data_IF_850662466469
#
_entry.id   IF_850662466469
#
_cell.length_a   1.000
_cell.length_b   1.000
_cell.length_c   1.000
_cell.angle_alpha   90.00
_cell.angle_beta   90.00
_cell.angle_gamma   90.00
#
_symmetry.space_group_name_H-M   'P 1'
#
loop_
_entity.id
_entity.type
_entity.pdbx_description
1 polymer ?
#
# COMPACT_ATOMS: atom_id res chain seq x y z
N UNK A 1 19.85 25.23 -11.41
CA UNK A 1 20.23 22.83 -12.13
C UNK A 1 19.57 22.65 -10.41
N UNK A 2 18.48 22.09 -10.51
CA UNK A 2 18.15 21.37 -9.82
C UNK A 2 18.73 20.09 -9.15
N UNK A 3 19.09 20.10 -7.68
CA UNK A 3 19.81 19.11 -7.31
C UNK A 3 18.87 18.12 -6.83
N UNK A 4 18.42 17.13 -7.54
CA UNK A 4 17.96 16.26 -7.31
C UNK A 4 19.00 14.89 -6.75
N UNK A 5 18.55 14.85 -5.41
CA UNK A 5 18.80 14.00 -4.38
C UNK A 5 19.91 12.63 -5.17
N UNK A 6 21.07 12.39 -4.67
CA UNK A 6 22.01 11.36 -4.67
C UNK A 6 21.33 10.67 -3.42
N UNK A 7 21.08 9.06 -3.40
CA UNK A 7 21.31 8.35 -2.57
C UNK A 7 21.60 7.27 -3.52
N UNK A 8 23.17 6.52 -3.20
CA UNK A 8 23.85 5.91 -4.36
C UNK A 8 23.28 4.48 -2.42
N UNK A 9 22.93 3.19 -3.21
CA UNK A 9 23.66 1.85 -2.82
C UNK A 9 23.70 1.50 -1.68
N UNK A 10 22.81 0.41 -1.71
CA UNK A 10 22.31 -0.48 -0.32
C UNK A 10 22.20 -2.01 -1.18
N UNK A 11 22.61 -3.00 -0.93
CA UNK A 11 22.31 -4.57 -1.48
C UNK A 11 20.21 -5.17 -1.11
N UNK A 12 20.28 -5.26 -2.48
CA UNK A 12 19.15 -6.21 -1.78
C UNK A 12 19.26 -7.97 -1.58
N UNK A 13 19.57 -8.15 0.05
CA UNK A 13 19.36 -9.39 -0.04
C UNK A 13 18.07 -9.85 0.72
N UNK A 14 17.46 -10.37 0.93
CA UNK A 14 16.20 -10.74 1.26
C UNK A 14 16.82 -11.97 2.44
N UNK A 15 16.73 -12.03 3.91
CA UNK A 15 16.31 -13.09 4.53
C UNK A 15 16.77 -12.25 5.95
N UNK A 16 16.56 -10.86 6.24
CA UNK A 16 17.39 -9.53 7.10
C UNK A 16 16.62 -8.93 8.23
N UNK A 17 17.15 -8.60 9.17
CA UNK A 17 16.96 -7.08 9.96
C UNK A 17 17.61 -6.07 9.26
N UNK A 18 16.96 -4.75 9.19
CA UNK A 18 16.94 -3.40 8.99
C UNK A 18 16.25 -3.59 7.55
N UNK A 19 15.22 -3.88 7.28
CA UNK A 19 14.22 -3.28 6.05
C UNK A 19 15.03 -2.02 5.83
N UNK A 20 15.07 -1.54 4.81
CA UNK A 20 15.26 -0.03 4.11
C UNK A 20 14.22 0.22 2.92
N UNK A 21 12.80 -0.20 2.55
CA UNK A 21 12.30 -0.08 1.16
C UNK A 21 11.62 1.49 0.93
N UNK A 22 12.47 1.62 -0.07
CA UNK A 22 12.15 3.64 -0.26
C UNK A 22 11.39 3.38 -1.51
N UNK A 23 10.12 3.82 -1.96
CA UNK A 23 9.15 3.81 -2.68
C UNK A 23 9.69 3.98 -3.73
N UNK A 24 10.78 4.75 -3.77
CA UNK A 24 11.31 5.64 -4.96
C UNK A 24 11.84 3.58 -5.91
N UNK A 25 11.58 2.67 -5.49
CA UNK A 25 12.25 1.74 -6.02
C UNK A 25 11.05 0.40 -6.73
N UNK A 26 10.09 1.23 -6.76
CA UNK A 26 8.72 0.58 -7.29
C UNK A 26 8.71 0.86 -8.65
N UNK A 27 10.09 1.40 -9.54
CA UNK A 27 10.46 1.20 -10.60
C UNK A 27 11.51 0.02 -11.35
N UNK A 28 12.10 -0.58 -10.13
CA UNK A 28 12.58 -1.48 -9.80
C UNK A 28 12.60 -2.79 -9.83
N UNK A 29 11.05 -3.10 -9.69
CA UNK A 29 10.88 -4.37 -10.09
C UNK A 29 10.47 -4.77 -11.17
N UNK A 30 11.09 -4.16 -11.89
CA UNK A 30 10.40 -4.17 -13.12
C UNK A 30 11.79 -5.39 -14.34
N UNK A 31 11.10 -6.77 -13.43
CA UNK A 31 11.84 -8.21 -13.41
C UNK A 31 12.72 -8.56 -13.19
N UNK A 32 12.40 -8.36 -11.40
CA UNK A 32 12.78 -9.36 -10.41
C UNK A 32 11.22 -9.90 -10.09
N UNK A 33 12.04 -11.16 -9.61
CA UNK A 33 10.64 -12.06 -9.36
C UNK A 33 10.44 -11.57 -7.83
N UNK A 34 9.08 -11.04 -7.42
CA UNK A 34 8.80 -10.98 -6.44
C UNK A 34 8.94 -12.15 -5.37
N UNK A 35 9.58 -12.03 -4.11
CA UNK A 35 9.66 -12.27 -2.92
C UNK A 35 8.58 -12.25 -1.63
N UNK A 36 8.07 -13.56 -1.84
CA UNK A 36 7.08 -13.85 -0.61
C UNK A 36 7.12 -13.17 0.77
N UNK A 37 6.41 -13.06 1.86
CA UNK A 37 6.95 -12.92 3.00
C UNK A 37 6.64 -13.35 3.98
N UNK A 38 7.31 -13.78 5.14
CA UNK A 38 6.74 -14.21 6.21
C UNK A 38 5.68 -13.76 6.78
N UNK A 39 4.61 -14.66 7.49
CA UNK A 39 3.58 -14.16 8.73
C UNK A 39 4.17 -13.21 9.07
N UNK A 40 5.10 -13.25 10.26
CA UNK A 40 5.76 -12.31 11.22
C UNK A 40 5.52 -10.94 10.41
N UNK A 41 6.30 -10.94 9.39
CA UNK A 41 6.72 -9.40 8.09
C UNK A 41 5.42 -8.94 7.89
N UNK A 42 4.77 -9.65 7.64
CA UNK A 42 2.90 -9.44 7.18
C UNK A 42 2.24 -9.59 8.51
N UNK A 43 2.17 -9.02 9.48
CA UNK A 43 1.63 -8.49 10.92
C UNK A 43 2.73 -7.36 11.26
N UNK A 44 3.87 -7.75 11.32
CA UNK A 44 4.46 -6.15 11.67
C UNK A 44 4.18 -4.76 10.52
N UNK A 45 4.55 -5.15 8.63
CA UNK A 45 4.08 -4.06 8.32
C UNK A 45 2.05 -3.94 8.39
N UNK A 46 1.40 -4.77 8.32
CA UNK A 46 0.12 -4.33 8.65
C UNK A 46 0.05 -3.42 10.06
N UNK A 47 0.95 -3.67 11.21
CA UNK A 47 0.90 -2.91 12.08
C UNK A 47 1.38 -1.43 11.91
N UNK A 48 2.30 -1.16 10.81
CA UNK A 48 3.23 -0.43 10.64
C UNK A 48 2.53 0.65 9.96
N UNK A 49 1.99 0.26 9.29
CA UNK A 49 0.95 1.24 8.26
C UNK A 49 -0.39 0.93 8.50
N UNK A 50 -0.96 0.75 9.95
CA UNK A 50 -2.31 0.86 10.69
C UNK A 50 -3.41 0.19 9.68
N UNK A 51 -2.93 -1.23 8.77
CA UNK A 51 -4.23 -1.64 8.04
C UNK A 51 -4.85 -3.17 8.70
N UNK A 52 -4.24 -3.54 10.38
CA UNK A 52 -4.68 -4.30 10.90
C UNK A 52 -5.79 -4.61 11.29
N UNK A 53 -6.41 -3.04 11.70
CA UNK A 53 -7.63 -3.32 11.46
C UNK A 53 -8.94 -3.29 10.41
N UNK A 54 -8.29 -3.13 9.36
CA UNK A 54 -9.58 -2.81 8.17
C UNK A 54 -9.27 -4.46 6.98
N UNK A 55 -7.86 -4.29 6.90
CA UNK A 55 -7.49 -5.58 6.31
C UNK A 55 -7.71 -7.22 7.29
N UNK A 56 -8.15 -8.26 6.46
CA UNK A 56 -7.77 -9.66 7.22
C UNK A 56 -6.80 -10.11 5.87
N UNK A 57 -6.57 -11.12 6.74
CA UNK A 57 -5.78 -12.19 6.13
C UNK A 57 -6.82 -13.12 6.18
N UNK A 58 -6.58 -13.71 4.56
CA UNK A 58 -7.16 -14.66 3.95
C UNK A 58 -6.32 -15.99 3.41
N UNK A 59 -6.73 -17.10 3.96
CA UNK A 59 -6.03 -18.24 3.90
C UNK A 59 -4.38 -17.85 4.03
N UNK A 60 -4.12 -16.89 4.93
CA UNK A 60 -2.62 -16.88 5.16
C UNK A 60 -2.08 -16.59 4.23
N UNK A 61 -2.18 -16.27 2.71
CA UNK A 61 -1.82 -16.42 1.34
C UNK A 61 -2.31 -14.91 0.83
N UNK A 62 -3.50 -14.49 1.27
CA UNK A 62 -3.63 -13.01 0.40
C UNK A 62 -4.53 -12.25 1.56
N UNK A 63 -4.75 -10.80 1.43
CA UNK A 63 -5.35 -9.75 2.10
C UNK A 63 -7.00 -9.48 1.33
N UNK A 64 -7.58 -9.47 2.33
CA UNK A 64 -9.08 -8.54 2.18
C UNK A 64 -10.14 -7.94 2.89
N UNK A 65 -10.60 -7.01 2.26
CA UNK A 65 -10.90 -5.99 2.74
C UNK A 65 -12.51 -5.58 1.72
N UNK A 66 -13.16 -5.32 2.66
CA UNK A 66 -14.50 -4.63 2.04
C UNK A 66 -14.46 -3.04 2.35
N UNK A 67 -15.12 -2.94 1.53
CA UNK A 67 -15.58 -0.66 1.35
C UNK A 67 -16.63 -0.22 0.91
N UNK A 68 -17.40 -0.22 1.82
CA UNK A 68 -18.89 0.24 1.54
C UNK A 68 -18.81 1.77 0.90
N UNK A 69 -19.97 2.62 -0.01
CA UNK A 69 -19.81 3.98 -0.19
C UNK A 69 -20.97 3.94 -0.30
N UNK A 70 -21.36 5.78 -0.53
CA UNK A 70 -22.39 5.79 -0.42
C UNK A 70 -23.73 5.74 -1.40
N UNK A 71 -22.92 5.57 -2.75
CA UNK A 71 -23.65 5.37 -3.93
C UNK A 71 -22.74 4.83 -4.44
N UNK A 72 -23.13 4.08 -6.05
CA UNK A 72 -22.58 3.55 -6.88
C UNK A 72 -21.66 4.15 -7.39
N UNK A 73 -21.81 6.05 -7.67
CA UNK A 73 -20.31 6.85 -8.28
C UNK A 73 -19.53 6.90 -7.68
N UNK A 74 -19.57 6.78 -6.39
CA UNK A 74 -18.41 6.76 -5.16
C UNK A 74 -17.85 5.74 -5.28
N UNK A 75 -18.37 4.56 -5.59
CA UNK A 75 -17.50 3.12 -5.51
C UNK A 75 -17.04 3.32 -6.83
N UNK A 76 -17.04 3.40 -7.82
CA UNK A 76 -16.73 3.46 -9.16
C UNK A 76 -16.08 5.16 -9.42
N UNK A 77 -15.95 5.89 -8.60
CA UNK A 77 -14.37 6.71 -8.57
C UNK A 77 -13.84 6.36 -7.77
N UNK A 78 -14.13 5.20 -6.68
CA UNK A 78 -12.68 5.06 -6.11
C UNK A 78 -12.24 3.88 -6.72
N UNK A 79 -12.51 2.84 -7.56
CA UNK A 79 -12.20 1.89 -8.14
C UNK A 79 -11.37 2.69 -9.07
N UNK A 80 -11.81 3.95 -10.14
CA UNK A 80 -10.82 4.48 -11.19
C UNK A 80 -9.83 5.12 -10.31
N UNK A 81 -10.01 5.47 -9.48
CA UNK A 81 -8.78 5.77 -8.68
C UNK A 81 -7.54 4.39 -8.34
N UNK A 82 -7.92 3.42 -7.90
CA UNK A 82 -7.54 2.39 -7.55
C UNK A 82 -6.82 2.07 -9.20
N UNK A 83 -7.47 2.05 -9.86
CA UNK A 83 -7.42 1.62 -11.29
C UNK A 83 -5.82 1.75 -11.91
N UNK A 84 -5.72 3.27 -11.72
CA UNK A 84 -4.70 4.26 -12.10
C UNK A 84 -3.84 3.89 -11.20
N UNK A 85 -3.89 3.96 -10.13
CA UNK A 85 -2.88 4.04 -9.13
C UNK A 85 -2.31 2.56 -9.25
N UNK A 86 -2.70 1.43 -9.57
CA UNK A 86 -2.47 0.02 -9.94
C UNK A 86 -1.61 -0.33 -11.26
N UNK A 87 -2.14 0.31 -11.87
CA UNK A 87 -1.32 0.68 -13.48
C UNK A 87 0.28 1.45 -13.09
N UNK A 88 0.05 2.46 -12.18
CA UNK A 88 1.65 2.87 -12.35
C UNK A 88 2.55 2.30 -11.22
N UNK A 89 2.15 1.49 -10.41
CA UNK A 89 3.01 0.15 -9.84
C UNK A 89 3.10 -0.96 -10.27
N UNK A 90 2.59 -1.30 -11.20
CA UNK A 90 2.18 -2.44 -11.94
C UNK A 90 2.04 -3.61 -11.24
N UNK A 91 0.87 -3.34 -9.91
CA UNK A 91 -0.02 -4.30 -9.04
C UNK A 91 -0.99 -4.66 -9.18
N UNK A 92 -2.22 -4.91 -9.44
CA UNK A 92 -3.51 -5.09 -9.72
C UNK A 92 -4.48 -5.85 -8.22
N UNK A 93 -5.35 -5.36 -8.25
CA UNK A 93 -5.82 -6.19 -7.02
C UNK A 93 -7.13 -7.26 -8.02
N UNK A 94 -7.69 -8.16 -6.99
CA UNK A 94 -8.59 -8.67 -7.16
C UNK A 94 -9.99 -8.21 -6.63
N UNK A 95 -11.31 -7.44 -7.62
CA UNK A 95 -12.06 -6.92 -6.74
C UNK A 95 -13.47 -7.72 -7.42
N UNK A 96 -14.37 -7.77 -6.69
CA UNK A 96 -16.01 -7.76 -6.69
C UNK A 96 -16.77 -6.28 -6.65
N UNK A 97 -17.74 -5.56 -7.56
CA UNK A 97 -18.54 -4.56 -6.81
C UNK A 97 -19.83 -4.55 -7.20
N UNK A 98 -20.48 -4.71 -5.70
CA UNK A 98 -21.89 -4.95 -5.44
C UNK A 98 -22.21 -3.35 -5.24
N UNK A 99 -22.72 -2.83 -6.84
CA UNK A 99 -23.57 -1.58 -6.20
C UNK A 99 -22.41 -0.59 -5.83
N UNK A 100 -22.71 -0.35 -4.63
CA UNK A 100 -22.04 0.69 -3.18
C UNK A 100 -21.08 -0.02 -2.84
N UNK A 101 -20.63 -1.04 -2.89
CA UNK A 101 -20.21 -1.92 -2.21
C UNK A 101 -18.83 -2.93 -2.89
N UNK A 102 -17.73 -2.40 -2.72
CA UNK A 102 -16.60 -3.42 -3.44
C UNK A 102 -15.86 -4.39 -2.50
N UNK A 103 -15.75 -5.50 -2.70
CA UNK A 103 -14.70 -6.41 -2.15
C UNK A 103 -13.53 -6.70 -2.91
N UNK A 104 -12.12 -6.27 -2.06
CA UNK A 104 -11.22 -6.35 -2.43
C UNK A 104 -10.16 -7.99 -1.85
N UNK A 105 -9.54 -8.28 -2.71
CA UNK A 105 -8.31 -9.19 -2.79
C UNK A 105 -7.37 -8.89 -3.06
N UNK A 106 -5.95 -9.22 -2.34
CA UNK A 106 -4.83 -8.60 -2.88
C UNK A 106 -3.84 -10.05 -2.70
N UNK A 107 -2.83 -10.59 -3.18
CA UNK A 107 -2.15 -11.24 -3.81
C UNK A 107 -0.73 -11.33 -4.92
N UNK A 108 -0.22 -11.75 -4.84
CA UNK A 108 0.78 -11.42 -6.11
C UNK A 108 1.05 -12.89 -6.44
N UNK A 109 0.76 -12.87 -7.72
CA UNK A 109 -0.19 -14.17 -7.94
C UNK A 109 1.22 -14.85 -8.82
N UNK A 110 2.15 -14.39 -9.37
CA UNK A 110 3.36 -14.70 -9.83
C UNK A 110 3.86 -16.04 -8.08
N UNK A 111 4.12 -15.57 -7.40
CA UNK A 111 4.46 -16.47 -5.61
C UNK A 111 3.27 -16.43 -4.99
N UNK A 112 2.27 -16.82 -5.70
CA UNK A 112 0.62 -17.03 -4.74
C UNK A 112 0.79 -17.09 -3.53
N UNK A 113 1.33 -15.35 -2.88
CA UNK A 113 1.54 -15.33 -1.70
C UNK A 113 1.59 -13.65 -1.63
N UNK A 114 1.54 -13.22 -0.43
CA UNK A 114 1.52 -11.78 0.09
C UNK A 114 3.30 -11.14 -0.36
N UNK A 115 3.05 -10.44 -0.99
CA UNK A 115 4.68 -9.36 -1.30
C UNK A 115 4.42 -8.22 -0.79
N UNK A 116 5.74 -7.23 -0.90
CA UNK A 116 5.72 -5.76 -0.03
C UNK A 116 4.45 -5.03 -1.13
N UNK A 117 4.50 -5.51 -2.46
CA UNK A 117 3.32 -4.79 -3.32
C UNK A 117 1.62 -4.76 -2.56
N UNK A 118 1.47 -6.06 -2.41
CA UNK A 118 -0.02 -5.99 -2.00
C UNK A 118 -0.06 -5.51 -0.48
N UNK A 119 0.96 -5.20 0.16
CA UNK A 119 0.82 -4.19 1.75
C UNK A 119 0.71 -2.66 0.96
N UNK A 120 1.77 -2.46 -0.05
CA UNK A 120 1.45 -1.33 -0.26
C UNK A 120 0.19 -1.06 -1.25
N UNK A 121 -0.12 -1.52 -1.76
CA UNK A 121 -1.87 -1.29 -2.47
C UNK A 121 -2.70 -1.18 -1.55
N UNK A 122 -2.43 -1.96 -0.74
CA UNK A 122 -3.57 -2.09 0.44
C UNK A 122 -3.67 -1.20 0.95
N UNK A 123 -2.36 -0.13 1.27
CA UNK A 123 -2.25 1.10 1.98
C UNK A 123 -2.65 2.02 1.19
N UNK A 124 -2.56 2.54 -0.28
CA UNK A 124 -2.85 3.22 -0.89
C UNK A 124 -4.52 3.49 -1.12
N UNK A 125 -5.13 1.89 -1.28
CA UNK A 125 -6.21 1.40 -1.43
C UNK A 125 -6.94 2.48 -0.30
N UNK A 126 -6.75 2.21 0.92
CA UNK A 126 -7.08 2.81 2.42
C UNK A 126 -6.89 4.28 2.18
N UNK A 127 -5.98 5.02 1.58
CA UNK A 127 -5.73 6.45 1.62
C UNK A 127 -7.12 7.04 0.35
N UNK A 128 -6.99 5.80 -0.73
CA UNK A 128 -7.80 6.62 -1.67
C UNK A 128 -8.83 6.65 -1.30
N UNK A 129 -9.92 5.04 -0.62
CA UNK A 129 -11.11 5.32 -0.13
C UNK A 129 -11.63 6.52 0.97
N UNK A 130 -10.46 6.71 1.69
CA UNK A 130 -10.82 8.17 2.72
C UNK A 130 -10.87 9.59 2.23
N UNK A 131 -10.18 9.00 0.81
CA UNK A 131 -10.31 10.88 -0.36
C UNK A 131 -11.58 10.78 -0.70
N UNK A 132 -12.13 9.48 -1.37
CA UNK A 132 -13.15 9.53 -1.94
C UNK A 132 -14.40 9.99 -0.54
N UNK A 133 -14.22 9.35 -0.02
CA UNK A 133 -15.42 9.43 1.67
C UNK A 133 -15.07 10.97 1.87
N UNK A 134 -14.40 11.72 2.09
CA UNK A 134 -14.18 12.92 2.37
C UNK A 134 -14.53 13.77 1.66
N UNK A 135 -14.42 13.83 0.27
CA UNK A 135 -15.13 14.55 -1.01
C UNK A 135 -16.41 14.57 -0.95
N UNK A 136 -16.93 13.56 -1.08
CA UNK A 136 -18.76 13.31 -0.98
C UNK A 136 -19.23 14.23 0.14
N UNK A 137 -18.48 14.89 0.99
CA UNK A 137 -19.23 15.68 2.11
C UNK A 137 -18.81 17.70 1.46
N UNK A 138 -17.72 17.61 0.78
CA UNK A 138 -17.70 18.64 0.26
C UNK A 138 -17.69 19.24 -0.70
N UNK A 139 -18.30 19.44 -1.03
CA UNK A 139 -18.79 19.95 -3.09
C UNK A 139 -18.10 20.83 -3.55
N UNK A 140 -16.93 19.99 -4.08
CA UNK A 140 -16.33 21.12 -5.30
C UNK A 140 -15.51 20.12 -6.35
N UNK A 141 -15.56 20.02 -7.99
CA UNK A 141 -15.52 19.41 -9.02
C UNK A 141 -13.06 19.65 -8.69
N UNK A 142 -12.73 18.77 -7.67
CA UNK A 142 -11.30 18.57 -7.29
C UNK A 142 -10.81 16.98 -8.17
N UNK A 143 -10.65 16.60 -9.14
CA UNK A 143 -10.19 15.81 -9.87
C UNK A 143 -8.63 15.88 -9.81
N UNK A 144 -8.21 16.41 -8.55
CA UNK A 144 -6.55 15.76 -8.07
C UNK A 144 -6.86 14.33 -7.70
N UNK A 145 -6.22 13.32 -8.73
CA UNK A 145 -5.83 11.83 -8.72
C UNK A 145 -4.81 12.21 -7.47
N UNK A 146 -4.86 11.85 -6.20
CA UNK A 146 -3.93 10.85 -5.31
C UNK A 146 -2.91 11.06 -5.79
N UNK A 147 -1.49 11.96 -5.43
CA UNK A 147 -0.09 12.05 -6.77
C UNK A 147 0.52 10.59 -5.85
N UNK A 148 0.61 9.61 -6.32
CA UNK A 148 1.67 8.59 -6.09
C UNK A 148 2.12 9.07 -5.07
N UNK A 149 3.25 9.76 -5.37
CA UNK A 149 3.95 10.64 -4.37
C UNK A 149 3.97 11.16 -3.24
N UNK A 150 2.82 11.66 -3.12
CA UNK A 150 1.90 11.55 -1.49
C UNK A 150 2.13 10.85 -1.14
N UNK A 151 1.33 9.64 -1.16
CA UNK A 151 1.23 8.17 -0.88
C UNK A 151 2.50 7.04 -0.64
N UNK A 152 3.18 7.37 -1.44
CA UNK A 152 4.83 7.30 -1.25
C UNK A 152 5.29 7.76 -0.32
N UNK A 153 5.56 9.36 0.09
CA UNK A 153 5.83 9.74 1.12
C UNK A 153 5.59 9.58 1.99
N UNK A 154 4.30 9.19 2.51
CA UNK A 154 3.67 8.82 3.58
C UNK A 154 3.92 7.70 3.86
N UNK A 155 3.79 6.81 3.11
CA UNK A 155 4.39 5.20 3.25
C UNK A 155 5.92 5.32 3.42
N UNK A 156 7.15 5.89 3.40
CA UNK A 156 8.24 5.98 3.66
C UNK A 156 8.10 7.17 4.93
N UNK A 157 7.46 7.55 5.41
CA UNK A 157 6.97 8.26 6.59
C UNK A 157 6.89 7.00 7.99
N UNK A 158 6.06 6.61 7.40
CA UNK A 158 5.16 5.90 8.68
C UNK A 158 6.84 4.93 8.71
N UNK A 159 7.35 4.59 7.40
CA UNK A 159 8.68 3.13 8.14
C UNK A 159 9.56 3.86 8.93
N UNK A 160 9.54 5.51 8.54
CA UNK A 160 11.17 5.99 9.47
C UNK A 160 10.42 5.94 10.52
N UNK A 161 9.36 6.41 10.82
CA UNK A 161 8.58 6.51 12.36
C UNK A 161 8.81 5.39 13.19
N UNK A 162 7.96 4.30 12.56
CA UNK A 162 8.30 2.57 13.09
C UNK A 162 9.82 2.23 13.41
N UNK A 163 10.81 2.35 12.21
CA UNK A 163 11.95 2.70 12.70
C UNK A 163 12.54 2.91 13.96
N UNK A 164 12.26 4.00 14.36
CA UNK A 164 13.08 4.73 15.44
C UNK A 164 12.35 4.36 16.47
N UNK A 165 10.72 4.31 16.66
CA UNK A 165 10.15 3.06 17.82
C UNK A 165 10.66 2.15 18.18
N UNK A 166 11.27 1.51 16.96
CA UNK A 166 11.80 0.01 17.72
C UNK A 166 13.14 0.15 18.32
N UNK A 167 13.68 1.29 17.50
CA UNK A 167 15.09 1.59 18.29
C UNK A 167 15.23 2.10 19.68
N UNK A 168 14.33 2.88 20.04
CA UNK A 168 13.97 3.43 21.08
C UNK A 168 13.59 2.26 22.26
N UNK A 169 12.63 1.38 21.92
CA UNK A 169 12.50 0.10 22.77
C UNK A 169 13.60 -0.56 23.31
N UNK A 170 14.10 -0.80 21.67
CA UNK A 170 15.78 -1.61 22.62
C UNK A 170 16.81 -1.02 23.12
N UNK A 171 16.60 0.49 23.04
CA UNK A 171 17.49 1.11 24.34
C UNK A 171 17.34 1.26 25.90
N UNK A 172 15.85 0.72 25.96
CA UNK A 172 14.75 1.10 27.25
C UNK A 172 15.12 -0.18 28.03
N UNK A 173 16.07 -1.36 27.87
CA UNK A 173 16.18 -2.99 27.96
C UNK A 173 17.40 -2.93 28.17
#
# INVERSE_FOLDING_TARGET
>A
MIQLFRFCSGKITTSFPKLSFKVKDFSIFKGEKPTALKMEDIKQLLKMHQLGATWKLQDDHSLYKEVKFSNFKEAFSFMTQVAIFSEQINHHPEWENLFNTIKIRLITDDVNNITVKDIFLAYAIDNIAMNVQVKSAESTNDTRILEIAKIAEAWNFNFDQFHRMIETDSKQI
#
